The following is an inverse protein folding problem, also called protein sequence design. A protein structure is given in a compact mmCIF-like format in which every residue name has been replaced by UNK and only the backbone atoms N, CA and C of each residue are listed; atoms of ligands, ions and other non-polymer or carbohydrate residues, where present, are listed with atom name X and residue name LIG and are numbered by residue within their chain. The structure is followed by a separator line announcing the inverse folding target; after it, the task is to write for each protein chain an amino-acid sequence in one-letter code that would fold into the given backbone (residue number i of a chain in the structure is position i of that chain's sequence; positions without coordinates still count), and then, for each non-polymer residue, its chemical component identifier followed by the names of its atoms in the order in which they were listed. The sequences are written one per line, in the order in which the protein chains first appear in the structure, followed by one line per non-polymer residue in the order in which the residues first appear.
data_IF_341930162761
#
_entry.id   IF_341930162761
#
_cell.length_a   1.000
_cell.length_b   1.000
_cell.length_c   1.000
_cell.angle_alpha   90.00
_cell.angle_beta   90.00
_cell.angle_gamma   90.00
#
_symmetry.space_group_name_H-M   'P 1'
#
loop_
_entity.id
_entity.type
_entity.pdbx_description
1 polymer ?
#
# COMPACT_ATOMS: atom_id res chain seq x y z
N UNK A 1 5.62 7.91 13.27
CA UNK A 1 4.93 8.92 12.97
C UNK A 1 3.89 8.22 12.01
N UNK A 2 2.49 8.15 12.18
CA UNK A 2 1.73 6.77 11.69
C UNK A 2 0.71 7.38 10.26
N UNK A 3 1.20 6.33 8.99
CA UNK A 3 0.39 7.05 8.18
C UNK A 3 -0.64 5.74 8.74
N UNK A 4 -2.47 5.90 7.40
CA UNK A 4 -2.91 5.20 7.20
C UNK A 4 -2.81 4.60 5.61
N UNK A 5 -3.33 3.33 5.63
CA UNK A 5 -3.55 3.18 3.91
C UNK A 5 -4.93 2.98 3.88
N UNK A 6 -5.18 3.10 2.42
CA UNK A 6 -6.77 2.92 2.11
C UNK A 6 -6.67 2.08 0.87
N UNK A 7 -7.60 1.52 0.93
CA UNK A 7 -7.82 0.94 -0.81
C UNK A 7 -8.41 1.71 -1.89
N UNK A 8 -8.11 2.11 -2.65
CA UNK A 8 -8.18 2.63 -3.75
C UNK A 8 -8.77 1.72 -4.95
N UNK A 9 -7.78 0.87 -4.92
CA UNK A 9 -8.28 -0.22 -6.43
C UNK A 9 -7.82 -1.67 -6.07
N UNK A 10 -8.51 -2.77 -6.41
CA UNK A 10 -7.48 -3.83 -6.18
C UNK A 10 -8.08 -5.07 -7.55
N UNK A 11 -7.49 -5.03 -8.53
CA UNK A 11 -8.24 -5.99 -9.10
C UNK A 11 -7.29 -7.59 -9.31
N UNK A 12 -6.86 -8.72 -9.14
CA UNK A 12 -5.83 -9.73 -8.73
C UNK A 12 -7.13 -10.78 -9.21
N UNK A 13 -6.96 -11.14 -10.51
CA UNK A 13 -7.37 -12.32 -11.09
C UNK A 13 -6.59 -13.49 -10.77
N UNK A 14 -5.35 -13.68 -10.34
CA UNK A 14 -4.26 -14.74 -9.79
C UNK A 14 -3.42 -14.32 -8.94
N UNK A 15 -3.07 -15.48 -8.25
CA UNK A 15 -2.14 -14.48 -6.76
C UNK A 15 -0.94 -14.24 -7.65
N UNK A 16 -0.13 -14.83 -8.58
CA UNK A 16 0.85 -14.25 -9.26
C UNK A 16 0.65 -12.70 -10.74
N UNK A 17 -0.49 -12.34 -10.29
CA UNK A 17 -1.07 -11.90 -11.49
C UNK A 17 -2.15 -10.61 -10.77
N UNK A 18 -1.76 -9.39 -10.62
CA UNK A 18 -2.78 -8.04 -10.33
C UNK A 18 -1.88 -6.77 -9.90
N UNK A 19 -2.94 -5.78 -9.92
CA UNK A 19 -2.87 -4.60 -9.54
C UNK A 19 -3.87 -4.08 -8.24
N UNK A 20 -2.97 -3.03 -7.66
CA UNK A 20 -3.33 -2.54 -6.67
C UNK A 20 -2.86 -1.33 -6.70
N UNK A 21 -3.82 -0.48 -6.17
CA UNK A 21 -3.67 1.15 -5.96
C UNK A 21 -4.22 1.46 -4.55
N UNK A 22 -3.44 1.51 -3.60
CA UNK A 22 -3.42 2.32 -2.17
C UNK A 22 -3.37 3.57 -1.96
N UNK A 23 -3.95 4.36 -0.89
CA UNK A 23 -3.80 5.62 -0.63
C UNK A 23 -2.88 5.68 0.74
N UNK A 24 -2.34 6.37 0.42
CA UNK A 24 -1.61 6.63 2.01
C UNK A 24 -2.47 8.54 2.49
N UNK A 25 -2.70 7.88 3.44
CA UNK A 25 -3.55 9.12 4.45
C UNK A 25 -2.47 9.54 5.44
N UNK A 26 -3.11 10.86 6.05
CA UNK A 26 -2.31 12.05 6.83
C UNK A 26 -3.32 12.71 7.35
N UNK A 27 -3.78 12.86 8.54
CA UNK A 27 -4.59 13.62 8.75
C UNK A 27 -6.55 13.82 8.25
N UNK A 28 -6.66 12.93 8.13
CA UNK A 28 -7.98 12.81 7.32
C UNK A 28 -8.24 12.74 5.55
N UNK A 29 -6.60 13.54 4.76
CA UNK A 29 -6.31 13.76 3.74
C UNK A 29 -5.65 12.81 3.01
N UNK A 30 -5.66 12.30 1.76
CA UNK A 30 -4.54 11.61 0.97
C UNK A 30 -3.67 12.19 0.77
N UNK A 31 -2.06 12.11 1.47
CA UNK A 31 -1.52 12.64 1.03
C UNK A 31 -0.31 12.29 -0.23
N UNK A 32 -0.54 10.82 -0.54
CA UNK A 32 0.29 10.13 -1.73
C UNK A 32 -0.31 8.96 -1.75
N UNK A 33 -0.13 8.13 -3.10
CA UNK A 33 -0.72 6.72 -3.34
C UNK A 33 0.77 6.05 -3.75
N UNK A 34 0.62 4.64 -3.39
CA UNK A 34 1.32 3.98 -4.06
C UNK A 34 0.35 2.92 -5.28
N UNK A 35 1.08 2.43 -6.17
CA UNK A 35 0.33 1.81 -7.73
C UNK A 35 1.90 0.75 -7.49
N UNK A 36 1.02 -0.95 -7.58
CA UNK A 36 1.81 -1.70 -7.64
C UNK A 36 1.19 -2.73 -8.43
N UNK A 37 1.79 -3.48 -9.81
CA UNK A 37 1.50 -4.50 -10.72
C UNK A 37 2.21 -5.47 -10.42
N UNK A 38 1.96 -6.07 -10.63
CA UNK A 38 2.56 -7.51 -10.51
C UNK A 38 2.22 -8.94 -11.58
N UNK A 39 2.95 -9.20 -12.47
CA UNK A 39 3.10 -10.62 -13.63
C UNK A 39 3.99 -11.43 -13.23
N UNK A 40 3.55 -12.85 -13.27
CA UNK A 40 4.72 -14.00 -13.15
C UNK A 40 6.50 -13.52 -13.71
N UNK A 41 6.29 -12.33 -14.28
CA UNK A 41 7.83 -12.07 -14.78
C UNK A 41 8.17 -10.74 -14.34
N UNK A 42 7.27 -9.84 -13.76
CA UNK A 42 7.87 -8.95 -13.62
C UNK A 42 6.79 -8.36 -12.04
N UNK A 43 7.77 -7.63 -11.44
CA UNK A 43 7.00 -6.38 -10.16
C UNK A 43 7.18 -4.98 -10.22
N UNK A 44 6.23 -4.03 -10.24
CA UNK A 44 6.91 -2.78 -10.55
C UNK A 44 5.64 -2.75 -9.37
N UNK A 45 6.46 -1.22 -8.64
CA UNK A 45 5.59 -0.39 -7.61
C UNK A 45 6.04 0.77 -7.45
N UNK A 46 5.20 1.95 -7.63
CA UNK A 46 5.47 3.10 -8.21
C UNK A 46 4.83 4.10 -7.01
N UNK A 47 5.70 4.92 -6.24
CA UNK A 47 5.45 5.86 -5.46
C UNK A 47 4.70 6.93 -6.14
N UNK A 48 4.02 7.87 -5.91
CA UNK A 48 3.05 9.02 -6.52
C UNK A 48 2.79 10.05 -5.34
N UNK A 49 3.59 11.18 -5.49
CA UNK A 49 3.17 12.31 -4.41
C UNK A 49 4.80 12.62 -4.23
N UNK A 50 4.81 13.57 -3.30
CA UNK A 50 6.03 14.60 -2.97
C UNK A 50 6.36 13.87 -1.24
N UNK A 51 7.46 12.99 -1.62
CA UNK A 51 7.89 12.48 -0.03
C UNK A 51 8.76 12.99 0.80
N UNK A 52 9.49 14.59 0.29
CA UNK A 52 9.86 15.22 1.19
C UNK A 52 8.97 16.20 1.97
N UNK A 53 8.07 16.45 1.17
CA UNK A 53 6.34 17.12 1.97
C UNK A 53 5.57 16.60 3.02
N UNK A 54 6.01 15.33 3.15
CA UNK A 54 4.81 14.30 3.89
C UNK A 54 5.40 14.51 5.22
N UNK A 55 4.53 14.19 6.39
CA UNK A 55 4.89 15.03 7.88
C UNK A 55 6.44 14.17 8.10
N UNK A 56 6.40 12.92 7.51
CA UNK A 56 7.79 12.03 8.28
C UNK A 56 8.60 11.87 6.71
N UNK A 57 9.21 12.99 5.98
CA UNK A 57 10.12 12.95 5.05
C UNK A 57 10.91 11.35 5.01
N UNK A 58 11.21 10.20 4.06
CA UNK A 58 11.75 10.10 3.61
C UNK A 58 11.83 9.70 2.16
N UNK A 59 12.55 8.71 1.52
CA UNK A 59 13.06 7.92 0.35
C UNK A 59 11.68 7.09 -0.25
N UNK A 60 10.98 7.40 -1.28
CA UNK A 60 9.63 6.93 -1.88
C UNK A 60 10.21 5.34 -1.21
N UNK A 61 10.81 4.55 -1.81
CA UNK A 61 10.68 3.35 -1.48
C UNK A 61 10.72 3.29 0.24
N UNK A 62 11.08 3.91 0.54
CA UNK A 62 10.76 3.16 2.11
C UNK A 62 9.04 3.46 2.85
N UNK A 63 8.23 4.38 2.20
CA UNK A 63 6.90 4.80 1.91
C UNK A 63 6.55 2.73 1.28
N UNK A 64 6.97 2.65 -0.05
CA UNK A 64 6.40 1.79 -0.65
C UNK A 64 6.27 0.33 -0.08
N UNK A 65 8.07 0.13 0.82
CA UNK A 65 8.35 -1.18 1.34
C UNK A 65 7.09 -1.20 3.04
N UNK A 66 7.23 -0.28 3.80
CA UNK A 66 6.61 -0.41 4.89
C UNK A 66 4.98 -0.23 4.88
N UNK A 67 4.30 -0.05 3.33
CA UNK A 67 3.15 -0.49 3.15
C UNK A 67 3.11 -1.67 2.89
N UNK A 68 3.47 -2.15 2.03
CA UNK A 68 3.63 -3.59 1.62
C UNK A 68 3.65 -4.45 2.63
N UNK A 69 4.74 -4.13 3.70
CA UNK A 69 4.77 -4.86 5.02
C UNK A 69 3.91 -4.85 5.87
N UNK A 70 3.14 -3.47 5.81
CA UNK A 70 1.84 -3.22 6.65
C UNK A 70 0.74 -4.18 5.96
N UNK A 71 0.74 -3.95 4.91
CA UNK A 71 -0.33 -4.74 4.60
C UNK A 71 -0.30 -6.18 4.26
N UNK A 72 0.72 -7.02 4.34
CA UNK A 72 0.65 -8.40 4.41
C UNK A 72 0.88 -8.83 5.34
N UNK A 73 1.17 -8.15 6.80
CA UNK A 73 0.71 -8.96 8.20
C UNK A 73 -0.40 -8.43 8.51
N UNK A 74 -0.87 -7.63 8.26
CA UNK A 74 -2.92 -7.71 8.39
C UNK A 74 -2.98 -8.59 7.70
N UNK A 75 -2.73 -9.09 6.56
CA UNK A 75 -3.78 -10.71 6.27
C UNK A 75 -3.08 -12.22 6.97
N UNK A 76 -4.75 -12.55 6.83
CA UNK A 76 -4.74 -13.54 7.91
C UNK A 76 -4.38 -15.19 7.22
N UNK A 77 -3.88 -14.48 6.66
CA UNK A 77 -3.41 -15.76 5.11
C UNK A 77 -2.27 -15.48 3.90
N UNK A 78 -1.32 -15.90 3.23
CA UNK A 78 -0.63 -14.91 2.18
C UNK A 78 -0.98 -14.79 1.23
N UNK A 79 -2.55 -15.91 0.78
CA UNK A 79 -3.69 -16.05 -0.35
C UNK A 79 -4.74 -15.48 -0.05
N UNK A 80 -4.73 -14.49 1.07
CA UNK A 80 -6.10 -13.56 1.50
C UNK A 80 -6.51 -12.78 0.64
N UNK A 81 -7.58 -12.14 -0.40
CA UNK A 81 -7.51 -11.11 -1.11
C UNK A 81 -7.54 -9.82 -0.20
N UNK A 82 -6.59 -8.81 -0.83
CA UNK A 82 -6.19 -7.66 -0.09
C UNK A 82 -7.56 -6.49 0.45
N UNK A 83 -8.61 -6.56 -0.69
CA UNK A 83 -9.91 -5.99 0.37
C UNK A 83 -10.24 -6.76 1.60
N UNK A 84 -10.39 -7.91 1.72
CA UNK A 84 -10.75 -8.41 3.29
C UNK A 84 -9.78 -7.88 4.49
N UNK A 85 -8.32 -7.37 3.86
CA UNK A 85 -7.97 -6.28 4.98
C UNK A 85 -8.53 -5.34 5.03
N UNK A 86 -9.01 -4.38 4.48
CA UNK A 86 -9.32 -3.32 4.76
C UNK A 86 -10.85 -3.32 5.00
N UNK A 87 -11.38 -4.66 4.77
CA UNK A 87 -13.09 -4.87 5.47
C UNK A 87 -12.46 -5.12 7.09
N UNK A 88 -11.21 -5.36 7.78
CA UNK A 88 -11.33 -5.40 9.85
C UNK A 88 -11.12 -3.99 9.88
N UNK A 89 -10.65 -3.35 9.49
CA UNK A 89 -10.01 -1.96 10.02
C UNK A 89 -8.54 -1.40 9.04
N UNK A 90 -8.45 -0.14 10.12
CA UNK A 90 -7.46 0.60 9.39
C UNK A 90 -6.25 0.00 9.45
N UNK A 91 -5.41 -0.28 8.31
CA UNK A 91 -3.87 -0.55 7.85
C UNK A 91 -3.23 0.68 8.34
N UNK A 92 -2.13 0.53 9.35
CA UNK A 92 -1.43 2.02 9.75
C UNK A 92 0.17 1.09 9.51
N UNK A 93 0.93 2.31 9.01
CA UNK A 93 2.07 1.64 9.06
C UNK A 93 3.16 3.16 9.73
N UNK A 94 4.36 3.24 9.85
CA UNK A 94 5.51 4.23 10.18
C UNK A 94 6.19 3.80 9.42
N UNK A 95 6.91 5.33 8.77
CA UNK A 95 8.47 5.11 7.84
C UNK A 95 9.86 5.24 8.45
#
# INVERSE_FOLDING_TARGET
MTYQLTLKSADVPEVMTGRLSLGIQHLDAEAASIDVTWTKEHFTARFNGFAPGLPVPAHPMAFVKAAMDALNAAKAAPDEPVASVFGRGPVSFDV
#
